data_IF_375402026846
#
_entry.id   IF_375402026846
#
_cell.length_a   1.000
_cell.length_b   1.000
_cell.length_c   1.000
_cell.angle_alpha   90.00
_cell.angle_beta   90.00
_cell.angle_gamma   90.00
#
_symmetry.space_group_name_H-M   'P 1'
#
loop_
_entity.id
_entity.type
_entity.pdbx_description
1 polymer ?
#
# COMPACT_ATOMS: atom_id res chain seq x y z
N UNK A 1 21.14 -3.74 -35.87
CA UNK A 1 22.03 -3.61 -34.96
C UNK A 1 21.98 -4.94 -34.23
N UNK A 2 23.01 -5.69 -33.97
CA UNK A 2 23.50 -6.98 -32.81
C UNK A 2 23.84 -6.51 -31.64
N UNK A 3 23.96 -6.89 -30.31
CA UNK A 3 24.67 -5.98 -29.21
C UNK A 3 24.85 -7.27 -29.24
N UNK A 4 26.35 -7.83 -28.87
CA UNK A 4 27.12 -8.80 -28.25
C UNK A 4 27.54 -8.42 -27.11
N UNK A 5 27.72 -9.88 -26.28
CA UNK A 5 28.65 -10.04 -24.89
C UNK A 5 28.01 -8.43 -23.93
N UNK A 6 27.01 -7.91 -23.98
CA UNK A 6 26.22 -7.35 -23.47
C UNK A 6 26.51 -7.77 -21.72
N UNK A 7 26.76 -7.20 -20.46
CA UNK A 7 26.69 -7.85 -19.28
C UNK A 7 25.58 -6.73 -18.31
N UNK A 8 24.52 -7.60 -17.91
CA UNK A 8 23.22 -6.52 -17.83
C UNK A 8 23.30 -7.41 -16.56
N UNK A 9 23.24 -6.25 -14.73
CA UNK A 9 22.90 -6.81 -13.68
C UNK A 9 21.45 -6.56 -13.81
N UNK A 10 21.00 -7.06 -12.53
CA UNK A 10 19.47 -7.14 -12.08
C UNK A 10 19.15 -5.77 -12.16
N UNK A 11 18.16 -5.46 -12.44
CA UNK A 11 17.81 -4.08 -11.69
C UNK A 11 18.14 -2.98 -13.17
N UNK A 12 18.88 -3.36 -13.72
CA UNK A 12 19.60 -2.29 -15.12
C UNK A 12 18.26 -2.42 -16.00
N UNK A 13 18.15 -1.45 -16.72
CA UNK A 13 17.62 -1.32 -18.03
C UNK A 13 18.64 -1.32 -19.40
N UNK A 14 18.26 -2.28 -20.52
CA UNK A 14 18.32 -2.13 -21.75
C UNK A 14 17.47 -1.25 -22.43
N UNK A 15 17.23 -0.16 -22.76
CA UNK A 15 16.99 1.09 -23.12
C UNK A 15 17.30 0.40 -25.46
N UNK A 16 16.45 0.69 -26.02
CA UNK A 16 16.37 0.38 -27.39
C UNK A 16 15.49 1.90 -27.80
N UNK A 17 16.60 2.70 -28.34
CA UNK A 17 16.04 3.76 -29.23
C UNK A 17 16.29 3.76 -30.57
N UNK A 18 15.21 3.55 -31.42
CA UNK A 18 15.16 3.47 -32.49
C UNK A 18 14.07 4.32 -33.21
N UNK A 19 13.90 4.99 -34.81
CA UNK A 19 13.20 4.84 -35.67
C UNK A 19 12.61 3.96 -36.41
N UNK A 20 11.10 3.98 -36.39
CA UNK A 20 10.32 2.75 -37.34
C UNK A 20 10.12 3.56 -38.79
N UNK A 21 11.04 2.99 -39.54
CA UNK A 21 10.47 3.59 -40.97
C UNK A 21 9.10 3.57 -41.59
N UNK A 22 9.03 4.28 -42.56
CA UNK A 22 7.58 5.08 -42.66
C UNK A 22 6.56 4.01 -43.47
N UNK A 23 7.41 3.00 -44.23
CA UNK A 23 7.04 1.77 -44.86
C UNK A 23 7.49 0.33 -44.66
N UNK A 24 7.85 0.14 -42.92
CA UNK A 24 8.16 -0.77 -42.31
C UNK A 24 6.71 -1.72 -41.57
N UNK A 25 6.34 -3.23 -42.06
CA UNK A 25 5.25 -3.79 -41.88
C UNK A 25 5.67 -4.18 -40.54
N UNK A 26 6.36 -4.69 -39.83
CA UNK A 26 7.12 -4.99 -38.54
C UNK A 26 8.59 -4.47 -38.45
N UNK A 27 8.82 -4.36 -36.89
CA UNK A 27 10.09 -4.73 -36.59
C UNK A 27 10.21 -6.02 -35.36
N UNK A 28 11.29 -6.19 -35.33
CA UNK A 28 11.50 -7.55 -34.06
C UNK A 28 13.12 -6.48 -33.65
N UNK A 29 13.09 -6.98 -31.69
CA UNK A 29 14.02 -6.95 -31.58
C UNK A 29 14.14 -8.18 -30.39
N UNK A 30 15.24 -9.16 -30.41
CA UNK A 30 15.49 -9.91 -30.12
C UNK A 30 16.52 -9.93 -28.84
N UNK A 31 16.10 -10.70 -28.23
CA UNK A 31 17.17 -10.91 -26.70
C UNK A 31 17.38 -12.29 -26.00
N UNK A 32 19.06 -12.93 -26.41
CA UNK A 32 19.11 -14.10 -26.23
C UNK A 32 20.42 -14.30 -26.64
N UNK A 33 21.29 -15.84 -26.86
CA UNK A 33 21.75 -16.08 -27.62
C UNK A 33 21.59 -16.55 -29.44
N UNK A 34 22.77 -16.04 -29.57
CA UNK A 34 22.13 -16.30 -31.36
C UNK A 34 22.07 -17.51 -31.98
N UNK A 35 20.99 -17.35 -32.84
CA UNK A 35 20.72 -19.08 -33.66
C UNK A 35 19.99 -19.70 -32.93
N UNK A 36 19.70 -19.81 -31.71
CA UNK A 36 19.49 -21.64 -30.82
C UNK A 36 18.64 -21.08 -29.57
N UNK A 37 19.40 -20.18 -28.57
CA UNK A 37 17.95 -20.35 -27.73
C UNK A 37 17.69 -17.81 -27.70
N UNK A 38 16.65 -17.89 -27.88
CA UNK A 38 16.12 -16.28 -27.55
C UNK A 38 14.84 -16.37 -26.45
N UNK A 39 15.09 -15.44 -25.34
CA UNK A 39 15.02 -15.68 -24.20
C UNK A 39 13.25 -14.47 -24.68
N UNK A 40 13.53 -13.51 -25.16
CA UNK A 40 12.38 -12.86 -25.60
C UNK A 40 12.94 -12.51 -27.70
N UNK A 41 11.93 -12.96 -28.03
CA UNK A 41 11.21 -12.14 -29.47
C UNK A 41 10.10 -11.33 -29.29
N UNK A 42 10.23 -10.01 -29.48
CA UNK A 42 9.39 -8.55 -29.25
C UNK A 42 9.29 -8.36 -30.83
N UNK A 43 8.41 -8.55 -30.93
CA UNK A 43 7.55 -8.74 -32.88
C UNK A 43 6.54 -7.72 -32.91
N UNK A 44 6.46 -5.86 -32.71
CA UNK A 44 5.59 -5.27 -33.01
C UNK A 44 4.94 -5.09 -34.95
N UNK A 45 3.72 -5.81 -35.16
CA UNK A 45 3.25 -5.78 -36.73
C UNK A 45 2.38 -4.66 -36.58
N UNK A 46 2.64 -3.76 -37.89
CA UNK A 46 1.72 -2.67 -38.01
C UNK A 46 0.63 -3.61 -39.04
N UNK A 47 1.28 -3.91 -40.32
CA UNK A 47 0.38 -4.80 -41.21
C UNK A 47 1.42 -6.47 -42.09
N UNK A 48 1.07 -7.41 -40.67
CA UNK A 48 2.48 -8.71 -41.32
C UNK A 48 1.34 -9.86 -41.11
N UNK A 49 1.41 -10.93 -42.16
CA UNK A 49 1.54 -12.26 -41.09
C UNK A 49 -0.38 -12.16 -41.27
N UNK A 50 -0.98 -11.17 -41.90
CA UNK A 50 -2.27 -11.45 -41.44
C UNK A 50 -2.79 -10.54 -40.27
N UNK A 51 -1.61 -10.04 -39.29
CA UNK A 51 -1.79 -9.42 -37.92
C UNK A 51 -1.87 -8.00 -38.53
N UNK A 52 -2.89 -7.67 -38.09
CA UNK A 52 -2.84 -5.76 -37.85
C UNK A 52 -2.62 -4.75 -36.04
N UNK A 53 -1.53 -3.88 -36.23
CA UNK A 53 -1.55 -3.06 -34.69
C UNK A 53 -1.44 -4.32 -33.63
N UNK A 54 -0.54 -5.38 -33.97
CA UNK A 54 -0.70 -6.55 -32.88
C UNK A 54 0.97 -6.35 -32.14
N UNK A 55 1.31 -6.73 -31.14
CA UNK A 55 2.64 -7.09 -30.87
C UNK A 55 2.53 -8.59 -30.17
N UNK A 56 3.69 -9.18 -30.88
CA UNK A 56 3.98 -10.31 -31.17
C UNK A 56 4.65 -10.83 -30.02
N UNK A 57 5.18 -10.70 -28.84
CA UNK A 57 5.95 -11.80 -27.65
C UNK A 57 6.16 -13.34 -27.68
N UNK A 58 7.12 -13.52 -27.87
CA UNK A 58 7.61 -15.51 -28.23
C UNK A 58 9.34 -15.68 -27.52
N UNK A 59 9.13 -16.63 -27.37
CA UNK A 59 10.75 -17.50 -26.92
C UNK A 59 10.94 -18.49 -27.53
N UNK A 60 12.32 -18.45 -27.87
CA UNK A 60 12.81 -19.67 -28.63
C UNK A 60 14.22 -20.59 -27.85
N UNK A 61 13.47 -21.77 -28.06
CA UNK A 61 14.57 -22.60 -26.92
C UNK A 61 14.35 -24.11 -27.52
N UNK A 62 16.20 -23.92 -27.91
CA UNK A 62 16.71 -25.21 -28.74
C UNK A 62 16.20 -25.33 -30.15
N UNK A 63 15.81 -24.03 -30.54
CA UNK A 63 15.31 -23.68 -31.77
C UNK A 63 14.15 -23.98 -31.93
N UNK A 64 13.41 -24.82 -31.40
CA UNK A 64 12.13 -24.89 -31.10
C UNK A 64 11.35 -23.00 -30.43
N UNK A 65 9.99 -22.28 -31.37
CA UNK A 65 9.51 -21.38 -31.50
C UNK A 65 8.11 -21.77 -29.92
N UNK A 66 8.48 -20.81 -28.89
CA UNK A 66 7.29 -21.31 -27.87
C UNK A 66 5.95 -20.70 -28.30
N UNK A 67 5.01 -20.35 -27.39
CA UNK A 67 3.60 -20.02 -27.58
C UNK A 67 3.61 -18.61 -27.80
N UNK A 68 3.06 -17.70 -29.12
CA UNK A 68 2.94 -16.93 -29.22
C UNK A 68 1.88 -16.11 -28.47
N UNK A 69 1.98 -14.66 -27.75
CA UNK A 69 1.30 -13.88 -26.95
C UNK A 69 1.41 -12.47 -27.86
N UNK A 70 -0.05 -12.34 -27.90
CA UNK A 70 -0.38 -11.26 -28.28
C UNK A 70 -1.10 -9.85 -27.47
N UNK A 71 0.08 -9.03 -27.67
CA UNK A 71 -1.09 -7.63 -26.80
C UNK A 71 -1.15 -6.74 -27.80
N UNK A 72 -2.66 -6.31 -27.92
CA UNK A 72 -2.85 -5.18 -28.86
C UNK A 72 -3.23 -4.13 -28.29
N UNK A 73 -2.64 -3.40 -26.92
CA UNK A 73 -1.64 -2.17 -26.63
C UNK A 73 -0.02 -1.84 -27.94
N UNK A 74 -1.05 -1.41 -29.17
CA UNK A 74 0.30 -0.95 -29.75
C UNK A 74 0.41 0.38 -29.84
N UNK A 75 1.23 0.42 -28.78
CA UNK A 75 1.69 2.58 -28.97
C UNK A 75 2.86 3.07 -30.28
N UNK A 76 3.19 1.87 -31.64
CA UNK A 76 4.45 2.20 -32.39
C UNK A 76 3.27 2.66 -33.54
N UNK A 77 4.56 4.17 -33.77
CA UNK A 77 4.25 4.28 -35.69
C UNK A 77 5.15 4.70 -36.36
N UNK A 78 4.97 4.61 -37.43
CA UNK A 78 5.79 4.94 -38.64
C UNK A 78 6.35 6.18 -38.98
N UNK A 79 7.28 6.56 -39.02
CA UNK A 79 7.93 7.40 -38.78
C UNK A 79 8.54 8.23 -37.47
N UNK A 80 8.01 7.69 -36.10
CA UNK A 80 8.31 8.01 -34.86
C UNK A 80 9.13 7.43 -34.06
N UNK A 81 9.87 8.20 -33.31
CA UNK A 81 10.69 7.39 -32.30
C UNK A 81 9.68 6.40 -31.38
N UNK A 82 10.49 4.94 -31.10
CA UNK A 82 9.99 3.72 -30.44
C UNK A 82 10.83 3.73 -29.18
N UNK A 83 10.29 3.95 -28.22
CA UNK A 83 10.99 3.37 -27.12
C UNK A 83 10.36 2.26 -26.40
N UNK A 84 11.39 1.50 -26.10
CA UNK A 84 10.64 -0.01 -25.19
C UNK A 84 11.53 -0.42 -24.32
N UNK A 85 11.67 -1.30 -23.16
CA UNK A 85 11.92 -1.69 -21.97
C UNK A 85 11.48 -3.02 -22.09
N UNK A 86 11.94 -4.11 -21.51
CA UNK A 86 11.81 -5.25 -21.58
C UNK A 86 12.21 -5.89 -19.75
N UNK A 87 11.14 -6.63 -19.45
CA UNK A 87 11.47 -7.39 -18.15
C UNK A 87 10.16 -7.97 -17.62
N UNK A 88 9.44 -9.51 -17.56
CA UNK A 88 9.29 -9.66 -16.19
C UNK A 88 8.29 -11.43 -16.85
N UNK A 89 8.83 -12.58 -16.06
CA UNK A 89 8.29 -13.84 -16.26
C UNK A 89 7.15 -14.02 -17.23
N UNK A 90 7.22 -14.95 -18.33
CA UNK A 90 6.43 -15.71 -19.24
C UNK A 90 5.04 -14.90 -19.46
N UNK A 91 4.69 -13.12 -19.35
CA UNK A 91 3.75 -13.11 -19.65
C UNK A 91 4.26 -11.86 -20.50
N UNK A 92 3.35 -10.95 -21.20
CA UNK A 92 3.90 -9.04 -21.22
C UNK A 92 2.94 -8.80 -20.57
N UNK A 93 3.28 -8.02 -19.82
CA UNK A 93 2.35 -7.27 -18.82
C UNK A 93 2.88 -5.66 -19.25
N UNK A 94 1.82 -4.53 -18.95
CA UNK A 94 2.41 -3.39 -19.02
C UNK A 94 2.70 -2.64 -18.38
N UNK A 95 4.00 -1.96 -17.93
CA UNK A 95 4.95 -1.20 -17.28
C UNK A 95 5.56 -1.06 -16.10
N UNK A 96 3.34 -0.36 -15.77
CA UNK A 96 3.25 0.07 -14.49
C UNK A 96 2.28 -1.12 -13.49
N UNK A 97 2.66 -2.36 -14.35
CA UNK A 97 2.25 -3.93 -14.27
C UNK A 97 3.40 -4.83 -13.68
N UNK A 98 4.59 -4.38 -13.69
CA UNK A 98 5.44 -4.78 -13.24
C UNK A 98 6.08 -4.99 -11.70
N UNK A 99 6.64 -5.95 -11.58
CA UNK A 99 7.04 -6.04 -10.00
C UNK A 99 8.57 -5.63 -10.23
N UNK A 100 9.17 -6.00 -8.62
CA UNK A 100 10.47 -5.17 -8.71
C UNK A 100 11.87 -6.37 -7.99
N UNK A 101 12.65 -6.71 -8.96
CA UNK A 101 13.54 -7.54 -7.85
C UNK A 101 14.48 -6.54 -7.23
N UNK A 102 14.76 -7.47 -6.05
CA UNK A 102 15.19 -6.65 -5.01
C UNK A 102 15.82 -7.79 -4.14
N UNK A 103 17.19 -8.14 -4.26
CA UNK A 103 18.40 -9.26 -3.43
C UNK A 103 17.64 -10.79 -3.67
N UNK A 104 17.34 -11.01 -5.18
CA UNK A 104 16.98 -12.31 -5.47
C UNK A 104 15.43 -12.35 -5.17
N UNK A 105 14.62 -11.92 -4.72
CA UNK A 105 13.08 -11.42 -4.00
C UNK A 105 12.29 -10.39 -5.15
N UNK A 106 11.27 -11.52 -6.15
CA UNK A 106 10.42 -10.45 -6.57
C UNK A 106 9.17 -10.35 -5.65
N UNK A 107 9.00 -8.76 -5.70
CA UNK A 107 7.74 -7.90 -5.31
C UNK A 107 7.29 -7.89 -6.07
N UNK A 108 5.78 -7.54 -5.57
CA UNK A 108 4.89 -7.01 -6.61
C UNK A 108 4.18 -6.08 -6.94
N UNK A 109 3.81 -5.17 -7.45
CA UNK A 109 3.96 -3.42 -7.88
C UNK A 109 2.83 -2.93 -6.75
N UNK A 110 3.86 -1.93 -5.71
CA UNK A 110 3.54 -1.17 -4.80
C UNK A 110 3.14 -2.26 -3.51
N UNK A 111 4.26 -3.32 -4.15
CA UNK A 111 3.85 -4.54 -2.30
C UNK A 111 5.36 -3.59 -1.47
N UNK A 112 4.86 -3.23 -0.49
CA UNK A 112 6.28 -3.03 0.79
C UNK A 112 6.45 -3.60 1.78
N UNK A 113 7.75 -4.04 1.77
CA UNK A 113 8.29 -4.79 2.90
C UNK A 113 10.01 -4.69 3.62
N UNK A 114 9.90 -5.03 4.36
CA UNK A 114 10.74 -4.47 5.48
C UNK A 114 12.67 -5.41 4.89
N UNK A 115 13.51 -4.37 5.10
CA UNK A 115 14.71 -4.75 4.54
C UNK A 115 15.82 -5.05 5.21
N UNK A 116 15.31 -4.61 6.33
CA UNK A 116 16.25 -4.96 7.74
C UNK A 116 15.40 -5.71 8.53
N UNK A 117 16.30 -6.24 9.46
CA UNK A 117 15.92 -7.43 11.09
C UNK A 117 15.09 -6.03 11.69
N UNK A 118 15.53 -4.99 12.07
CA UNK A 118 15.44 -3.98 13.03
C UNK A 118 14.40 -2.81 12.98
N UNK A 119 13.36 -3.30 11.43
CA UNK A 119 12.43 -2.26 11.17
C UNK A 119 12.90 -1.16 10.61
N UNK A 120 14.43 -0.58 10.31
CA UNK A 120 14.99 0.36 10.04
C UNK A 120 15.01 0.85 8.61
N UNK A 121 14.13 0.04 7.60
CA UNK A 121 14.78 0.55 6.36
C UNK A 121 13.03 -0.08 5.81
N UNK A 122 12.39 0.84 5.30
CA UNK A 122 10.74 -0.11 5.00
C UNK A 122 11.00 0.49 3.08
N UNK A 123 10.69 -0.46 2.51
CA UNK A 123 11.09 -0.84 1.36
C UNK A 123 9.46 -0.72 0.47
N UNK A 124 9.65 -0.46 -1.00
CA UNK A 124 8.29 -0.46 -1.56
C UNK A 124 8.63 -0.64 -3.36
N UNK A 125 8.07 -1.50 -4.11
CA UNK A 125 8.20 -1.82 -5.09
C UNK A 125 7.34 -0.44 -6.24
N UNK A 126 8.29 0.31 -6.40
CA UNK A 126 7.71 1.30 -7.41
C UNK A 126 7.46 0.94 -8.63
N UNK A 127 6.15 0.35 -9.35
CA UNK A 127 6.21 -0.59 -10.71
C UNK A 127 6.89 0.80 -11.84
N UNK A 128 6.69 1.92 -11.91
CA UNK A 128 6.54 3.29 -12.52
C UNK A 128 8.23 3.13 -13.13
N UNK A 129 8.98 3.18 -11.95
CA UNK A 129 10.57 3.03 -11.99
C UNK A 129 10.92 1.67 -12.03
N UNK A 130 9.95 0.43 -11.98
CA UNK A 130 10.96 -0.67 -12.09
C UNK A 130 11.91 -1.01 -11.16
N UNK A 131 11.97 -0.15 -9.87
CA UNK A 131 12.77 -0.70 -8.65
C UNK A 131 12.49 -0.49 -7.61
N UNK A 132 13.07 -0.93 -6.44
CA UNK A 132 12.71 -1.01 -4.81
C UNK A 132 13.25 0.77 -4.85
N UNK A 133 11.92 1.09 -3.76
CA UNK A 133 12.45 3.01 -2.89
C UNK A 133 12.41 2.89 -1.79
N UNK A 134 13.64 3.06 -0.75
CA UNK A 134 13.49 2.62 0.51
C UNK A 134 13.66 3.65 1.27
N UNK A 135 12.67 3.55 2.79
CA UNK A 135 12.82 4.93 3.84
C UNK A 135 13.14 4.57 4.64
N UNK A 136 14.42 5.15 5.03
CA UNK A 136 14.40 5.12 6.71
C UNK A 136 13.37 5.53 7.81
N UNK A 137 13.45 4.60 8.40
CA UNK A 137 12.26 4.69 9.52
C UNK A 137 12.52 4.40 11.06
N UNK A 138 11.37 3.96 11.74
CA UNK A 138 11.95 2.98 13.13
C UNK A 138 10.47 2.73 13.66
N UNK A 139 10.22 1.65 14.15
CA UNK A 139 9.34 2.12 15.14
C UNK A 139 9.06 2.77 16.38
N UNK A 140 7.91 2.50 16.65
CA UNK A 140 6.92 3.95 16.99
C UNK A 140 7.45 3.30 19.08
N UNK A 141 7.43 4.33 19.91
CA UNK A 141 7.41 4.29 20.85
C UNK A 141 6.45 2.95 21.33
N UNK A 142 6.94 1.78 22.40
CA UNK A 142 5.95 1.42 22.56
C UNK A 142 5.73 -0.35 21.74
N UNK A 143 6.64 -0.14 20.29
CA UNK A 143 6.32 -1.03 19.62
C UNK A 143 7.99 -1.77 19.67
N UNK A 144 7.73 -2.86 19.20
CA UNK A 144 9.15 -3.45 18.90
C UNK A 144 9.12 -4.14 17.14
N UNK A 145 10.45 -4.62 16.89
CA UNK A 145 10.25 -4.95 15.80
C UNK A 145 10.48 -6.55 15.49
N UNK A 146 9.26 -7.03 15.12
CA UNK A 146 9.21 -8.61 15.57
C UNK A 146 8.37 -9.19 14.46
N UNK A 147 8.49 -10.57 14.32
CA UNK A 147 7.47 -11.32 12.88
C UNK A 147 6.51 -11.84 14.01
N UNK A 148 5.27 -11.81 13.02
CA UNK A 148 4.18 -12.02 14.03
C UNK A 148 3.45 -12.82 12.87
N UNK A 149 2.85 -14.01 13.04
CA UNK A 149 2.03 -14.90 11.72
C UNK A 149 2.82 -14.98 10.65
N UNK A 150 4.72 -14.80 10.74
CA UNK A 150 5.50 -14.76 9.34
C UNK A 150 5.38 -13.22 8.77
N UNK A 151 5.04 -12.34 9.39
CA UNK A 151 4.98 -11.09 8.51
C UNK A 151 5.75 -10.24 9.99
N UNK A 152 7.09 -9.51 8.84
CA UNK A 152 7.80 -9.14 10.03
C UNK A 152 6.93 -7.53 10.23
N UNK A 153 7.37 -7.14 11.31
CA UNK A 153 6.79 -5.65 11.43
C UNK A 153 6.95 -4.69 12.68
N UNK A 154 6.30 -3.85 13.18
CA UNK A 154 6.14 -3.31 14.30
C UNK A 154 4.89 -3.30 14.74
N UNK A 155 5.43 -4.44 16.02
CA UNK A 155 4.15 -4.46 17.02
C UNK A 155 4.34 -4.12 18.32
N UNK A 156 2.87 -4.02 18.97
CA UNK A 156 3.26 -3.04 20.35
C UNK A 156 3.58 -4.37 21.31
N UNK A 157 4.43 -3.41 22.24
CA UNK A 157 5.14 -4.44 23.23
C UNK A 157 4.42 -4.29 24.81
N UNK A 158 3.67 -3.59 24.70
CA UNK A 158 2.38 -3.58 25.55
C UNK A 158 0.65 -2.80 25.57
N UNK A 159 -0.30 -3.58 26.31
CA UNK A 159 -1.20 -3.07 26.31
C UNK A 159 -1.28 -2.20 27.87
N UNK A 160 -2.06 -1.42 28.01
CA UNK A 160 -2.57 -0.62 28.96
C UNK A 160 -4.00 -0.45 29.22
N UNK A 161 -4.70 -0.99 30.39
CA UNK A 161 -6.20 -0.59 30.72
C UNK A 161 -6.60 0.33 31.55
N UNK A 162 -7.24 1.37 31.11
CA UNK A 162 -8.23 2.09 31.36
C UNK A 162 -9.71 1.44 32.44
N UNK A 163 -10.39 1.68 33.26
CA UNK A 163 -11.23 1.11 33.66
C UNK A 163 -12.33 2.19 34.47
N UNK A 164 -13.59 1.92 34.52
CA UNK A 164 -14.66 2.77 35.07
C UNK A 164 -15.28 2.12 35.76
N UNK A 165 -15.42 0.95 36.91
CA UNK A 165 -16.15 0.49 37.41
C UNK A 165 -17.19 0.75 38.29
N UNK A 166 -18.31 1.44 37.73
CA UNK A 166 -19.15 2.11 38.59
C UNK A 166 -18.68 3.64 38.90
N UNK A 167 -19.56 4.41 38.71
CA UNK A 167 -19.22 5.99 39.13
C UNK A 167 -19.15 6.47 40.70
N UNK A 168 -17.91 6.23 41.50
CA UNK A 168 -17.26 7.32 40.95
C UNK A 168 -15.62 6.48 41.02
N UNK A 169 -15.50 5.23 40.68
CA UNK A 169 -14.35 4.37 40.47
C UNK A 169 -13.53 4.01 39.42
N UNK A 170 -12.63 5.04 39.04
CA UNK A 170 -11.66 5.02 38.27
C UNK A 170 -10.20 4.59 38.70
N UNK A 171 -9.51 4.04 37.42
CA UNK A 171 -8.56 3.12 37.45
C UNK A 171 -7.84 3.71 36.17
N UNK A 172 -6.55 4.29 36.31
CA UNK A 172 -5.61 4.88 35.04
C UNK A 172 -5.13 4.03 34.26
N UNK A 173 -4.35 4.42 33.40
CA UNK A 173 -3.26 3.31 32.66
C UNK A 173 -2.48 2.95 33.42
N UNK A 174 -1.77 3.81 34.41
CA UNK A 174 -0.63 3.55 35.37
C UNK A 174 -1.32 2.89 36.59
N UNK A 175 -2.57 2.14 36.91
CA UNK A 175 -3.28 1.63 37.81
C UNK A 175 -3.64 2.39 39.11
N UNK A 176 -3.58 3.84 38.70
CA UNK A 176 -3.94 4.75 40.00
C UNK A 176 -5.47 4.81 39.67
N UNK A 177 -5.83 4.44 41.27
CA UNK A 177 -7.47 4.40 41.92
C UNK A 177 -7.66 5.57 42.45
N UNK A 178 -8.88 6.24 41.66
CA UNK A 178 -9.37 7.59 42.28
C UNK A 178 -10.97 7.64 42.15
N UNK A 179 -11.62 8.36 43.01
CA UNK A 179 -13.09 8.40 43.47
C UNK A 179 -13.38 10.21 42.52
N UNK A 180 -13.83 9.73 41.79
CA UNK A 180 -14.75 11.27 40.90
C UNK A 180 -16.04 11.03 40.51
N UNK A 181 -16.48 11.92 41.53
CA UNK A 181 -18.14 11.99 41.93
C UNK A 181 -18.78 13.23 41.05
N UNK A 182 -18.71 13.08 39.53
CA UNK A 182 -19.17 14.02 38.52
C UNK A 182 -20.60 13.99 37.83
N UNK A 183 -21.18 14.66 37.88
CA UNK A 183 -22.91 14.44 36.96
C UNK A 183 -22.75 15.28 35.41
N UNK A 184 -21.34 15.76 34.73
CA UNK A 184 -21.41 16.12 33.57
C UNK A 184 -20.97 14.93 32.76
N UNK A 185 -20.68 15.71 30.89
CA UNK A 185 -20.23 14.96 30.35
C UNK A 185 -18.42 14.67 30.30
N UNK A 186 -17.92 13.57 30.69
CA UNK A 186 -16.41 13.88 31.08
C UNK A 186 -15.79 13.24 29.63
N UNK A 187 -14.43 13.08 29.12
CA UNK A 187 -13.49 12.87 28.31
C UNK A 187 -12.80 11.65 29.52
N UNK A 188 -13.32 10.61 28.90
CA UNK A 188 -12.94 9.49 30.10
C UNK A 188 -11.41 8.99 29.23
N UNK A 189 -11.19 9.09 27.84
CA UNK A 189 -9.86 8.62 27.21
C UNK A 189 -9.85 9.38 25.87
N UNK A 190 -8.73 9.94 25.25
CA UNK A 190 -8.62 10.19 23.91
C UNK A 190 -7.24 10.40 23.74
N UNK A 191 -6.89 10.16 22.34
CA UNK A 191 -5.57 10.30 21.58
C UNK A 191 -4.83 11.35 22.14
N UNK A 192 -4.13 11.54 23.34
CA UNK A 192 -3.20 12.70 23.17
C UNK A 192 -1.85 12.57 22.74
N UNK A 193 -2.03 13.05 21.04
CA UNK A 193 -0.70 13.20 20.13
C UNK A 193 -0.89 13.49 19.03
N UNK A 194 -0.27 14.65 18.22
CA UNK A 194 -0.20 15.37 17.04
C UNK A 194 -0.54 14.82 15.47
N UNK A 195 0.22 13.29 16.09
CA UNK A 195 1.20 12.28 15.22
C UNK A 195 -0.36 11.99 14.48
N UNK A 196 -0.07 12.46 12.74
CA UNK A 196 -1.51 12.69 11.93
C UNK A 196 -1.09 10.89 11.43
N UNK A 197 -0.19 9.71 11.56
CA UNK A 197 -0.57 8.51 11.40
C UNK A 197 -1.07 8.12 12.65
N UNK A 198 -1.40 8.31 13.73
CA UNK A 198 -2.17 7.73 14.88
C UNK A 198 -3.94 7.91 14.24
N UNK A 199 -4.80 6.98 14.67
CA UNK A 199 -6.29 6.87 14.13
C UNK A 199 -6.75 7.94 15.67
N UNK A 200 -7.10 8.76 15.43
CA UNK A 200 -7.75 9.78 16.89
C UNK A 200 -9.58 8.92 17.33
N UNK A 201 -9.19 9.04 18.58
CA UNK A 201 -10.80 8.50 19.50
C UNK A 201 -10.66 9.42 20.65
N UNK A 202 -12.13 9.18 21.02
CA UNK A 202 -12.79 10.39 22.00
C UNK A 202 -13.55 9.06 22.93
N UNK A 203 -13.54 8.72 23.57
CA UNK A 203 -14.23 8.13 24.57
C UNK A 203 -14.97 8.72 25.67
N UNK A 204 -16.25 8.81 25.61
CA UNK A 204 -17.13 9.92 26.37
C UNK A 204 -17.97 9.31 27.58
N UNK A 205 -17.84 9.54 28.48
CA UNK A 205 -18.94 9.22 30.05
C UNK A 205 -19.62 10.09 30.14
N UNK A 206 -21.33 10.01 30.46
CA UNK A 206 -22.12 10.73 31.01
C UNK A 206 -22.36 9.95 32.14
N UNK A 207 -22.67 10.72 33.24
CA UNK A 207 -22.91 10.76 34.92
C UNK A 207 -24.21 11.05 35.15
N UNK A 208 -25.06 10.64 35.31
CA UNK A 208 -26.15 11.13 36.52
C UNK A 208 -26.09 10.70 37.91
N UNK A 209 -27.04 11.90 38.89
CA UNK A 209 -27.36 11.65 40.38
C UNK A 209 -28.52 11.06 40.07
N UNK A 210 -28.56 9.98 41.23
CA UNK A 210 -29.59 8.89 41.58
C UNK A 210 -30.57 10.07 42.74
N UNK A 211 -31.33 10.91 42.76
CA UNK A 211 -31.48 11.83 43.56
C UNK A 211 -31.11 12.44 44.64
N UNK A 212 -29.56 11.91 45.35
CA UNK A 212 -28.81 12.76 45.88
C UNK A 212 -27.47 12.85 45.01
N UNK A 213 -27.15 13.84 45.89
CA UNK A 213 -25.62 14.54 45.07
C UNK A 213 -24.17 13.17 45.52
N UNK A 214 -25.45 12.56 46.48
CA UNK A 214 -23.67 11.17 46.90
C UNK A 214 -23.29 10.07 46.03
N UNK A 215 -24.19 9.70 45.04
CA UNK A 215 -23.93 8.67 44.25
C UNK A 215 -24.22 9.15 42.70
N UNK A 216 -23.89 8.69 41.71
CA UNK A 216 -24.01 9.25 40.40
C UNK A 216 -23.93 7.36 39.85
N UNK A 217 -24.13 7.80 38.32
CA UNK A 217 -24.16 6.44 37.85
C UNK A 217 -23.55 6.75 36.25
N UNK A 218 -23.12 5.67 35.57
CA UNK A 218 -23.14 6.03 33.94
C UNK A 218 -24.06 6.01 33.14
N UNK A 219 -25.07 7.10 32.87
CA UNK A 219 -26.08 6.82 31.73
C UNK A 219 -25.66 6.67 30.72
N UNK A 220 -24.84 7.13 29.95
CA UNK A 220 -23.91 6.66 28.54
C UNK A 220 -22.48 6.61 28.16
N UNK A 221 -21.51 6.01 27.85
CA UNK A 221 -20.63 5.85 27.08
C UNK A 221 -20.59 5.75 25.55
N UNK A 222 -19.83 6.52 24.97
CA UNK A 222 -19.74 7.33 23.72
C UNK A 222 -18.26 7.12 23.45
N UNK A 223 -18.21 6.51 22.18
CA UNK A 223 -16.97 5.86 21.36
C UNK A 223 -16.94 6.74 19.92
N UNK A 224 -16.17 7.93 20.06
CA UNK A 224 -16.24 8.34 18.28
C UNK A 224 -14.70 8.08 17.97
N UNK A 225 -14.87 7.25 16.88
CA UNK A 225 -13.81 6.49 15.82
C UNK A 225 -14.20 6.40 14.98
N UNK A 226 -13.07 6.66 14.07
CA UNK A 226 -13.22 5.75 12.20
C UNK A 226 -14.61 7.37 11.50
N UNK A 227 -14.97 7.77 11.96
CA UNK A 227 -15.82 8.98 11.79
C UNK A 227 -17.40 7.94 12.28
N UNK A 228 -17.28 7.22 13.19
CA UNK A 228 -18.32 6.22 14.17
C UNK A 228 -18.35 6.82 15.29
N UNK A 229 -19.54 7.08 15.55
CA UNK A 229 -20.09 6.96 17.21
C UNK A 229 -20.83 6.02 17.31
N UNK A 230 -20.54 5.21 18.45
CA UNK A 230 -20.49 4.33 19.16
C UNK A 230 -21.13 4.55 20.29
N UNK A 231 -22.84 4.25 21.34
CA UNK A 231 -23.23 4.49 21.96
C UNK A 231 -23.69 3.26 22.76
N UNK A 232 -23.23 3.22 24.26
CA UNK A 232 -23.89 2.59 25.35
C UNK A 232 -24.82 3.03 25.95
N UNK A 233 -25.91 2.72 25.98
CA UNK A 233 -27.00 3.82 27.54
C UNK A 233 -27.76 2.95 28.37
N UNK A 234 -28.05 3.50 29.69
CA UNK A 234 -29.38 2.72 30.16
C UNK A 234 -30.43 2.91 29.68
N UNK A 235 -31.05 3.95 29.02
CA UNK A 235 -32.70 3.88 28.32
C UNK A 235 -32.45 2.51 27.19
N UNK A 236 -31.05 2.28 26.55
CA UNK A 236 -31.22 1.00 25.90
C UNK A 236 -30.31 -0.48 26.26
N UNK A 237 -30.72 -0.99 27.22
CA UNK A 237 -29.61 -1.91 28.52
C UNK A 237 -29.53 -2.81 27.01
N UNK A 238 -27.97 -3.40 26.80
CA UNK A 238 -27.72 -4.28 26.18
C UNK A 238 -27.92 -4.12 24.56
N UNK A 239 -27.90 -2.99 24.35
CA UNK A 239 -27.78 -2.42 22.97
C UNK A 239 -26.98 -1.27 22.34
N UNK A 240 -26.03 -2.06 21.14
CA UNK A 240 -25.42 -0.76 20.59
C UNK A 240 -25.74 0.08 19.80
N UNK A 241 -26.08 1.10 19.98
CA UNK A 241 -25.94 2.35 19.07
C UNK A 241 -25.12 2.62 18.38
N UNK A 242 -24.90 2.61 17.20
CA UNK A 242 -24.57 3.23 15.80
C UNK A 242 -24.86 4.18 14.93
N UNK A 243 -24.07 5.25 14.84
CA UNK A 243 -24.40 6.69 14.28
C UNK A 243 -22.91 6.58 13.02
N UNK A 244 -22.76 6.79 11.64
CA UNK A 244 -21.60 7.06 11.05
C UNK A 244 -22.11 8.53 11.13
N UNK A 245 -20.42 9.07 10.73
CA UNK A 245 -20.91 10.82 10.00
C UNK A 245 -20.76 10.68 8.94
N UNK A 246 -21.71 11.71 8.30
CA UNK A 246 -21.79 11.82 6.82
C UNK A 246 -20.98 12.66 6.75
N UNK A 247 -19.28 12.11 5.92
CA UNK A 247 -18.65 13.45 5.82
C UNK A 247 -18.83 14.34 4.82
N UNK A 248 -19.29 15.33 5.65
CA UNK A 248 -19.35 16.82 5.21
C UNK A 248 -18.14 16.76 3.78
N UNK A 249 -18.33 17.02 2.67
CA UNK A 249 -17.83 17.88 1.65
C UNK A 249 -17.67 18.94 1.83
N UNK A 250 -17.20 19.77 2.58
CA UNK A 250 -17.40 21.47 3.01
C UNK A 250 -16.00 21.74 2.27
N UNK A 251 -16.24 22.09 1.23
CA UNK A 251 -14.45 23.62 0.83
C UNK A 251 -13.59 23.03 1.44
N UNK A 252 -12.63 22.99 0.68
CA UNK A 252 -11.22 23.11 0.83
C UNK A 252 -10.72 24.11 0.20
N UNK A 253 -10.62 24.91 1.35
CA UNK A 253 -10.08 26.31 1.27
C UNK A 253 -8.59 26.40 1.51
N UNK A 254 -8.03 26.31 0.06
CA UNK A 254 -6.38 26.75 -0.41
C UNK A 254 -5.89 28.08 0.58
N UNK A 255 -4.94 28.29 1.41
CA UNK A 255 -4.49 28.93 2.10
C UNK A 255 -3.59 29.85 0.47
N UNK A 256 -3.66 31.46 1.38
CA UNK A 256 -2.86 32.43 0.19
C UNK A 256 -1.87 32.04 0.33
N UNK A 257 -1.50 32.04 -1.27
CA UNK A 257 -0.22 32.42 -1.61
C UNK A 257 0.45 33.85 -1.14
N UNK A 258 2.07 33.19 0.12
CA UNK A 258 2.78 34.39 0.40
C UNK A 258 4.09 34.28 -0.62
#
# INVERSE_FOLDING_TARGET
MVLTHLKVQPGESITVKGMVLLDAKSFALNMGRAGSDLALHFNPRFESHGDTRIIICNSLQGGEWGEEQREPDFPFQPGQDAQGSVLSADKCVPLGSCGCDYNGHYYKPSEEFWDDENCHSRCSCDSSLGTVVCRKTSCKAKERCSVVNGVRGCHTISYSTCIGTGDPHYTTFDGKKYDFMGTCIYQFAALCSEDPTLTPFNVKVENNNRGSKAVSFTKRVTLEVYNVTISLSQEHPRKIQERAEKENKGNQLLPPAN
#
